data_IF_980310850603
#
_entry.id   IF_980310850603
#
_cell.length_a   1.000
_cell.length_b   1.000
_cell.length_c   1.000
_cell.angle_alpha   90.00
_cell.angle_beta   90.00
_cell.angle_gamma   90.00
#
_symmetry.space_group_name_H-M   'P 1'
#
loop_
_entity.id
_entity.type
_entity.pdbx_description
1 polymer ?
#
# COMPACT_ATOMS: atom_id res chain seq x y z
N UNK A 1 -8.49 5.49 -24.22
CA UNK A 1 -9.26 4.01 -23.62
C UNK A 1 -8.06 3.07 -23.79
N UNK A 2 -7.59 3.16 -25.10
CA UNK A 2 -6.02 2.29 -25.04
C UNK A 2 -4.77 3.06 -24.69
N UNK A 3 -4.51 4.26 -24.88
CA UNK A 3 -3.03 5.00 -24.15
C UNK A 3 -3.72 5.01 -22.56
N UNK A 4 -4.43 5.12 -21.96
CA UNK A 4 -4.55 4.96 -20.52
C UNK A 4 -4.33 3.20 -20.28
N UNK A 5 -4.68 2.57 -20.76
CA UNK A 5 -4.60 1.06 -20.49
C UNK A 5 -3.10 0.99 -20.44
N UNK A 6 -2.75 1.53 -21.50
CA UNK A 6 -0.81 1.29 -22.00
C UNK A 6 0.27 2.25 -20.35
N UNK A 7 -0.71 3.01 -20.30
CA UNK A 7 0.31 4.11 -18.97
C UNK A 7 -0.58 3.12 -17.81
N UNK A 8 -1.11 2.32 -17.42
CA UNK A 8 -1.54 2.02 -16.28
C UNK A 8 -0.83 0.93 -16.52
N UNK A 9 -0.61 0.11 -17.70
CA UNK A 9 -0.02 -0.90 -17.65
C UNK A 9 1.62 -0.41 -16.91
N UNK A 10 1.95 0.36 -17.83
CA UNK A 10 3.71 0.63 -17.70
C UNK A 10 3.60 1.12 -16.29
N UNK A 11 2.65 1.83 -15.41
CA UNK A 11 2.96 2.07 -14.19
C UNK A 11 3.02 0.43 -13.34
N UNK A 12 2.12 -0.35 -13.69
CA UNK A 12 2.12 -1.71 -12.69
C UNK A 12 3.75 -2.34 -13.00
N UNK A 13 3.90 -2.54 -14.18
CA UNK A 13 5.46 -3.30 -14.76
C UNK A 13 6.69 -2.93 -14.19
N UNK A 14 6.45 -1.54 -14.45
CA UNK A 14 7.72 -0.60 -13.74
C UNK A 14 8.35 -0.57 -12.33
N UNK A 15 6.32 -0.44 -11.89
CA UNK A 15 6.18 -0.07 -10.46
C UNK A 15 7.00 -1.60 -9.26
N UNK A 16 6.34 -2.92 -9.81
CA UNK A 16 7.02 -4.12 -9.30
C UNK A 16 8.75 -3.97 -9.86
N UNK A 17 9.10 -3.83 -10.71
CA UNK A 17 10.54 -4.08 -10.89
C UNK A 17 11.09 -2.84 -9.97
N UNK A 18 10.57 -1.36 -9.71
CA UNK A 18 11.24 -0.23 -8.64
C UNK A 18 11.37 -1.08 -7.49
N UNK A 19 10.21 -1.74 -7.27
CA UNK A 19 10.22 -2.04 -5.59
C UNK A 19 11.10 -3.40 -5.05
N UNK A 20 10.90 -4.40 -6.40
CA UNK A 20 12.07 -5.24 -6.13
C UNK A 20 13.32 -4.95 -5.51
N UNK A 21 13.55 -3.72 -6.75
CA UNK A 21 14.89 -3.11 -7.16
C UNK A 21 15.12 -2.49 -5.37
N UNK A 22 14.44 -1.53 -5.28
CA UNK A 22 14.55 -1.24 -3.90
C UNK A 22 14.70 -2.17 -2.85
N UNK A 23 13.95 -3.20 -2.78
CA UNK A 23 14.33 -4.15 -1.49
C UNK A 23 15.27 -4.53 -1.63
N UNK A 24 16.40 -4.80 -2.79
CA UNK A 24 17.43 -5.78 -2.91
C UNK A 24 18.11 -4.38 -2.13
N UNK A 25 18.03 -3.12 -2.75
CA UNK A 25 18.98 -1.97 -1.80
C UNK A 25 18.95 -1.88 -0.50
N UNK A 26 17.65 -2.02 -0.38
CA UNK A 26 17.24 -1.86 1.67
C UNK A 26 18.01 -3.03 2.31
N UNK A 27 17.87 -3.98 1.70
CA UNK A 27 18.39 -5.48 2.15
C UNK A 27 19.92 -5.33 2.16
N UNK A 28 20.51 -4.58 1.27
CA UNK A 28 21.71 -4.48 1.02
C UNK A 28 22.32 -3.29 2.29
N UNK A 29 21.98 -2.23 2.20
CA UNK A 29 21.93 -1.10 3.03
C UNK A 29 21.54 -1.32 4.67
N UNK A 30 20.95 -2.09 5.45
CA UNK A 30 20.36 -2.98 6.18
C UNK A 30 20.25 -4.17 6.60
N UNK A 31 21.65 -4.79 6.96
CA UNK A 31 21.94 -6.13 6.53
C UNK A 31 21.98 -6.41 7.75
N UNK A 32 22.29 -5.74 8.70
CA UNK A 32 22.07 -6.11 10.55
C UNK A 32 20.83 -5.96 10.35
N UNK A 33 19.60 -6.17 9.86
CA UNK A 33 17.99 -5.96 10.25
C UNK A 33 17.57 -7.64 9.44
N UNK A 34 16.65 -7.55 10.11
CA UNK A 34 15.50 -8.12 9.65
C UNK A 34 15.33 -8.35 8.39
N UNK A 35 14.45 -9.84 7.42
CA UNK A 35 13.65 -9.58 6.17
C UNK A 35 12.77 -9.10 6.31
N UNK A 36 11.88 -8.92 7.51
CA UNK A 36 10.71 -8.28 7.61
C UNK A 36 10.58 -6.85 8.12
N UNK A 37 11.48 -6.04 8.52
CA UNK A 37 12.03 -5.08 8.89
C UNK A 37 12.61 -4.07 7.36
N UNK A 38 13.13 -4.88 6.78
CA UNK A 38 13.31 -4.18 5.64
C UNK A 38 11.81 -4.19 4.66
N UNK A 39 11.58 -5.24 4.36
CA UNK A 39 10.01 -5.59 3.42
C UNK A 39 8.86 -3.77 4.45
N UNK A 40 9.24 -3.84 5.62
CA UNK A 40 8.28 -3.05 6.81
C UNK A 40 8.62 -1.75 6.41
N UNK A 41 9.92 -1.33 6.35
CA UNK A 41 10.44 0.40 5.39
C UNK A 41 9.13 0.29 4.14
N UNK A 42 10.04 -0.45 3.41
CA UNK A 42 9.50 -0.46 1.94
C UNK A 42 7.42 -0.07 2.11
N UNK A 43 6.89 -0.93 3.01
CA UNK A 43 5.58 -0.82 3.16
C UNK A 43 5.26 0.37 3.90
N UNK A 44 5.63 1.17 4.80
CA UNK A 44 5.93 2.43 4.97
C UNK A 44 6.13 3.23 4.40
N UNK A 45 6.70 3.63 2.90
CA UNK A 45 7.19 3.91 1.82
C UNK A 45 6.04 3.88 1.24
N UNK A 46 5.06 2.74 0.57
CA UNK A 46 3.84 2.25 0.13
C UNK A 46 2.86 3.22 0.44
N UNK A 47 2.32 2.83 1.82
CA UNK A 47 1.63 3.87 2.41
C UNK A 47 1.03 4.59 2.53
N UNK A 48 2.28 5.66 2.57
CA UNK A 48 2.53 6.65 2.59
C UNK A 48 2.08 7.46 0.99
N UNK A 49 2.82 7.47 0.38
CA UNK A 49 2.50 7.72 -0.76
C UNK A 49 0.99 7.18 -1.28
N UNK A 50 0.55 5.99 -1.06
CA UNK A 50 -1.06 5.80 -1.24
C UNK A 50 -1.89 6.54 -0.98
N UNK A 51 -1.75 7.00 0.54
CA UNK A 51 -2.46 7.31 1.28
C UNK A 51 -2.41 9.01 0.69
N UNK A 52 -1.24 9.49 0.55
CA UNK A 52 -1.13 10.74 -0.09
C UNK A 52 -1.96 10.99 -1.69
N UNK A 53 -1.50 9.90 -2.52
CA UNK A 53 -1.94 9.54 -3.75
C UNK A 53 -3.84 9.87 -3.87
N UNK A 54 -4.35 9.03 -2.65
CA UNK A 54 -5.67 8.55 -2.72
C UNK A 54 -6.36 10.05 -2.39
N UNK A 55 -5.48 10.58 -1.30
CA UNK A 55 -6.01 12.03 -0.72
C UNK A 55 -5.93 12.87 -1.84
N UNK A 56 -5.31 13.05 -2.66
CA UNK A 56 -5.48 14.17 -4.19
C UNK A 56 -6.15 13.94 -4.92
N UNK A 57 -6.85 12.24 -5.17
CA UNK A 57 -7.67 11.64 -6.15
C UNK A 57 -9.03 11.68 -6.12
N UNK A 58 -9.29 11.92 -4.56
CA UNK A 58 -10.71 11.83 -4.28
C UNK A 58 -11.24 13.38 -4.60
N UNK A 59 -12.04 13.15 -5.18
CA UNK A 59 -13.30 14.57 -5.91
C UNK A 59 -14.32 15.27 -4.76
N UNK A 60 -14.34 14.55 -3.47
CA UNK A 60 -15.05 15.34 -3.15
C UNK A 60 -15.25 14.71 -1.61
N UNK A 61 -13.93 15.41 -0.77
CA UNK A 61 -14.16 14.62 0.63
C UNK A 61 -15.52 14.23 1.76
N UNK A 62 -16.34 15.31 1.39
CA UNK A 62 -17.80 15.44 1.83
C UNK A 62 -18.41 14.16 1.79
N UNK A 63 -18.34 13.35 0.43
CA UNK A 63 -18.36 11.71 0.29
C UNK A 63 -17.58 11.20 -0.76
N UNK A 64 -16.24 10.55 -0.13
CA UNK A 64 -15.22 10.27 -0.54
C UNK A 64 -15.69 9.08 -1.42
N UNK A 65 -16.79 8.14 -1.56
CA UNK A 65 -17.10 7.20 -2.18
C UNK A 65 -18.02 7.68 -3.70
N UNK A 66 -18.40 9.06 -3.80
CA UNK A 66 -18.93 9.66 -4.67
C UNK A 66 -18.43 10.28 -5.74
N UNK A 67 -18.67 9.65 -7.14
CA UNK A 67 -19.69 9.28 -7.48
C UNK A 67 -20.00 8.07 -7.38
N UNK A 68 -20.38 7.01 -6.99
CA UNK A 68 -20.61 5.57 -6.93
C UNK A 68 -20.64 5.00 -8.29
N UNK A 69 -19.80 3.94 -8.14
CA UNK A 69 -19.78 2.60 -10.01
C UNK A 69 -19.19 3.53 -10.62
N UNK A 70 -18.23 4.86 -10.51
CA UNK A 70 -18.15 5.81 -11.43
C UNK A 70 -16.80 5.46 -12.03
N UNK A 71 -16.76 5.81 -13.37
CA UNK A 71 -15.23 5.69 -13.79
C UNK A 71 -14.79 6.29 -13.42
N UNK A 72 -12.91 6.11 -13.48
CA UNK A 72 -11.95 6.63 -12.16
C UNK A 72 -11.44 7.73 -13.19
N UNK A 73 -10.94 8.65 -12.61
CA UNK A 73 -10.27 9.41 -12.96
C UNK A 73 -8.62 9.13 -13.35
N UNK A 74 -8.05 9.78 -14.35
CA UNK A 74 -6.65 9.25 -14.87
C UNK A 74 -5.81 9.13 -13.24
N UNK A 75 -6.40 10.30 -12.06
CA UNK A 75 -5.25 10.12 -11.38
C UNK A 75 -5.49 8.97 -10.31
N UNK A 76 -6.99 8.31 -10.35
CA UNK A 76 -7.32 7.43 -9.42
C UNK A 76 -7.03 6.23 -10.11
N UNK A 77 -7.09 5.87 -11.92
CA UNK A 77 -6.36 4.77 -12.11
C UNK A 77 -4.89 4.48 -11.96
N UNK A 78 -4.12 5.52 -11.74
CA UNK A 78 -2.41 5.41 -11.54
C UNK A 78 -2.42 5.43 -9.88
N UNK A 79 -3.44 6.21 -9.28
CA UNK A 79 -3.11 5.79 -7.60
C UNK A 79 -3.20 4.32 -7.70
N UNK A 80 -4.11 3.37 -8.29
CA UNK A 80 -4.70 2.35 -8.25
C UNK A 80 -3.58 1.06 -8.75
N UNK A 81 -2.66 1.89 -10.00
CA UNK A 81 -1.88 0.73 -10.56
C UNK A 81 -0.52 0.98 -9.59
N UNK A 82 -0.15 2.66 -8.97
CA UNK A 82 0.51 2.08 -7.75
C UNK A 82 0.53 1.29 -7.02
N UNK A 83 -0.74 1.43 -6.19
CA UNK A 83 -0.66 0.11 -5.20
C UNK A 83 -0.57 -0.75 -5.50
N UNK A 84 -1.56 -1.50 -6.66
CA UNK A 84 -1.44 -2.65 -7.43
C UNK A 84 0.12 -3.07 -7.49
N UNK A 85 1.05 -2.30 -8.05
CA UNK A 85 2.60 -2.85 -8.35
C UNK A 85 3.48 -3.00 -7.24
N UNK A 86 2.93 -2.15 -5.94
CA UNK A 86 3.03 -3.04 -4.78
C UNK A 86 2.81 -4.10 -4.15
N UNK A 87 1.47 -4.23 -4.46
CA UNK A 87 0.92 -5.05 -3.80
C UNK A 87 0.94 -7.01 -4.46
N UNK A 88 1.53 -6.68 -5.73
CA UNK A 88 2.31 -7.84 -6.18
C UNK A 88 4.01 -8.11 -6.20
N UNK A 89 4.24 -7.27 -6.39
CA UNK A 89 5.60 -6.95 -5.01
C UNK A 89 5.82 -7.70 -3.97
N UNK A 90 4.90 -6.98 -2.88
CA UNK A 90 4.87 -7.69 -2.00
C UNK A 90 4.37 -8.82 -1.77
N UNK A 91 3.63 -9.47 -2.48
CA UNK A 91 3.29 -10.93 -2.38
C UNK A 91 3.96 -11.99 -2.96
N UNK A 92 5.04 -11.28 -3.57
CA UNK A 92 6.39 -12.32 -4.36
C UNK A 92 7.26 -12.22 -3.06
N UNK A 93 7.06 -10.90 -2.44
CA UNK A 93 8.41 -11.11 -1.62
C UNK A 93 8.46 -11.87 -0.31
N UNK A 94 6.91 -11.66 0.40
CA UNK A 94 6.38 -12.74 1.49
C UNK A 94 7.02 -13.89 1.34
N UNK A 95 6.78 -14.26 -0.36
CA UNK A 95 7.19 -15.79 -0.29
C UNK A 95 8.77 -16.30 0.25
N UNK A 96 9.71 -15.21 0.32
CA UNK A 96 11.11 -16.04 0.51
C UNK A 96 11.17 -15.42 1.91
N UNK A 97 10.29 -14.88 2.53
CA UNK A 97 10.21 -14.70 4.25
C UNK A 97 10.30 -16.28 5.10
N UNK A 98 10.77 -16.27 5.86
CA UNK A 98 10.80 -17.51 6.43
C UNK A 98 9.34 -18.00 7.31
N UNK A 99 8.62 -16.63 7.53
CA UNK A 99 7.29 -16.77 8.25
C UNK A 99 6.01 -16.39 7.10
N UNK A 100 5.43 -17.65 6.54
CA UNK A 100 4.27 -16.66 5.99
C UNK A 100 3.40 -17.03 6.49
N UNK A 101 2.90 -15.44 6.28
CA UNK A 101 1.45 -15.53 7.16
C UNK A 101 0.31 -15.31 5.89
N UNK A 102 -0.47 -16.51 6.09
CA UNK A 102 -1.57 -16.60 5.45
C UNK A 102 -2.95 -15.62 5.10
N UNK A 103 -3.03 -15.10 6.05
CA UNK A 103 -3.54 -13.76 6.44
C UNK A 103 -3.59 -12.19 5.72
N UNK A 104 -2.17 -12.33 5.49
CA UNK A 104 -1.34 -11.18 4.61
C UNK A 104 -1.25 -11.93 3.46
N UNK A 105 -1.35 -12.98 3.11
CA UNK A 105 -0.93 -13.91 1.33
C UNK A 105 -2.90 -13.47 0.96
N UNK A 106 -3.18 -13.91 1.65
CA UNK A 106 -4.62 -13.90 1.80
C UNK A 106 -5.50 -12.31 1.11
N UNK A 107 -5.00 -11.30 1.97
CA UNK A 107 -5.36 -9.96 2.12
C UNK A 107 -4.54 -9.24 0.78
N UNK A 108 -3.39 -9.47 0.46
CA UNK A 108 -3.02 -9.49 -1.41
C UNK A 108 -3.25 -10.10 -2.44
N UNK A 109 -3.44 -11.12 -1.85
CA UNK A 109 -4.60 -11.72 -3.57
C UNK A 109 -6.05 -11.06 -3.89
N UNK A 110 -6.68 -10.80 -2.43
CA UNK A 110 -8.07 -10.19 -2.88
C UNK A 110 -7.84 -8.96 -3.14
N UNK A 111 -7.05 -7.78 -2.52
CA UNK A 111 -6.66 -6.42 -3.07
C UNK A 111 -6.32 -6.53 -4.72
N UNK A 112 -5.31 -7.01 -4.92
CA UNK A 112 -4.81 -7.86 -6.06
C UNK A 112 -5.96 -8.01 -7.02
N UNK A 113 -6.94 -8.42 -6.90
CA UNK A 113 -7.86 -8.98 -7.67
C UNK A 113 -9.10 -7.74 -7.81
N UNK A 114 -9.25 -6.99 -6.89
CA UNK A 114 -9.71 -5.82 -6.54
C UNK A 114 -9.38 -4.35 -7.64
N UNK A 115 -8.07 -4.18 -7.40
CA UNK A 115 -7.67 -3.40 -8.12
C UNK A 115 -8.02 -3.74 -10.03
N UNK A 116 -7.33 -5.16 -10.06
CA UNK A 116 -7.64 -5.54 -11.48
C UNK A 116 -8.85 -5.78 -12.24
N UNK A 117 -9.73 -5.75 -11.10
CA UNK A 117 -11.05 -5.41 -11.48
C UNK A 117 -11.72 -4.11 -12.15
N UNK A 118 -11.58 -3.57 -10.85
CA UNK A 118 -11.45 -2.00 -10.86
C UNK A 118 -10.66 -1.06 -12.04
N UNK A 119 -9.35 -1.47 -12.54
CA UNK A 119 -9.07 -0.92 -13.65
C UNK A 119 -9.37 -1.44 -14.99
N UNK A 120 -9.90 -2.77 -15.05
CA UNK A 120 -10.61 -3.68 -16.53
C UNK A 120 -11.61 -3.18 -16.54
N UNK A 121 -12.42 -3.10 -15.75
CA UNK A 121 -13.98 -2.40 -15.84
C UNK A 121 -14.35 -1.01 -15.99
N UNK A 122 -12.68 -0.75 -15.23
CA UNK A 122 -13.37 1.05 -15.33
C UNK A 122 -13.94 1.51 -14.70
N UNK A 123 -14.81 0.95 -13.38
CA UNK A 123 -16.25 1.21 -12.43
C UNK A 123 -15.42 1.17 -11.09
N UNK A 124 -16.02 1.66 -10.28
CA UNK A 124 -15.73 2.08 -8.70
C UNK A 124 -14.54 2.86 -8.44
N UNK A 125 -14.31 3.76 -9.25
CA UNK A 125 -12.59 4.30 -8.79
C UNK A 125 -13.12 4.89 -7.75
N UNK A 126 -13.95 5.83 -7.44
CA UNK A 126 -14.03 6.59 -5.87
C UNK A 126 -14.38 5.36 -4.59
N UNK A 127 -14.82 4.13 -4.87
CA UNK A 127 -15.32 3.38 -4.10
C UNK A 127 -13.48 3.08 -3.54
N UNK A 128 -12.93 2.29 -4.71
CA UNK A 128 -11.60 1.84 -4.60
C UNK A 128 -10.54 2.59 -3.99
N UNK A 129 -10.56 3.73 -4.39
CA UNK A 129 -9.52 4.87 -3.98
C UNK A 129 -9.86 5.36 -2.47
N UNK A 130 -11.36 5.49 -2.34
CA UNK A 130 -11.86 5.32 -0.67
C UNK A 130 -11.36 4.49 0.23
N UNK A 131 -12.01 2.78 -0.37
CA UNK A 131 -11.24 2.26 0.12
C UNK A 131 -9.79 1.42 0.25
N UNK A 132 -9.02 1.98 -0.42
CA UNK A 132 -7.36 1.92 -0.26
C UNK A 132 -6.93 3.19 0.79
N UNK A 133 -7.54 4.68 0.93
CA UNK A 133 -7.18 5.47 2.10
C UNK A 133 -7.38 5.02 3.55
N UNK A 134 -8.54 3.93 3.66
CA UNK A 134 -9.15 3.88 4.52
C UNK A 134 -8.36 2.70 5.08
N UNK A 135 -7.71 1.58 4.07
CA UNK A 135 -7.12 0.37 4.45
C UNK A 135 -5.18 0.85 4.89
N UNK A 136 -4.86 2.03 4.43
CA UNK A 136 -3.67 2.14 4.44
C UNK A 136 -3.12 3.14 5.34
N UNK A 137 -4.42 4.32 5.64
CA UNK A 137 -3.71 5.61 6.95
C UNK A 137 -3.25 4.91 8.01
N UNK A 138 -3.57 3.73 8.48
CA UNK A 138 -2.71 3.63 9.76
C UNK A 138 -1.56 2.41 9.68
N UNK A 139 -1.50 1.90 8.34
CA UNK A 139 -0.48 1.06 8.23
C UNK A 139 1.51 1.94 8.11
N UNK A 140 1.11 2.90 8.09
CA UNK A 140 2.75 3.89 8.48
C UNK A 140 2.73 3.69 10.07
N UNK A 141 2.18 3.85 10.78
CA UNK A 141 2.08 3.46 12.45
C UNK A 141 2.45 2.47 12.73
N UNK A 142 1.59 1.31 12.16
CA UNK A 142 1.65 0.14 12.06
C UNK A 142 3.22 -0.48 12.35
N UNK A 143 3.90 0.05 10.92
CA UNK A 143 5.12 -0.54 10.28
C UNK A 143 6.18 0.29 11.22
N UNK A 144 5.78 1.50 11.21
CA UNK A 144 6.91 2.28 12.92
C UNK A 144 6.89 1.39 13.80
N UNK A 145 5.58 0.58 14.52
CA UNK A 145 5.38 0.13 15.80
C UNK A 145 6.61 -1.16 15.56
N UNK A 146 6.63 -1.65 14.70
CA UNK A 146 7.50 -3.37 14.57
C UNK A 146 8.53 -2.83 14.26
N UNK A 147 9.02 -1.65 13.30
CA UNK A 147 10.30 -1.58 13.12
C UNK A 147 10.99 -0.97 14.56
N UNK A 148 10.46 0.21 15.35
CA UNK A 148 10.88 0.79 16.62
C UNK A 148 11.24 -0.72 17.29
N UNK A 149 10.66 -1.83 17.78
CA UNK A 149 11.16 -3.19 18.41
C UNK A 149 11.96 -3.34 17.89
N UNK A 150 12.24 -3.68 17.14
CA UNK A 150 13.72 -4.25 16.60
C UNK A 150 14.89 -3.65 16.91
N UNK A 151 14.43 -2.50 16.33
CA UNK A 151 15.76 -1.25 16.48
C UNK A 151 15.64 -0.57 17.82
N UNK A 152 14.92 -2.05 18.93
CA UNK A 152 15.45 -1.58 20.41
C UNK A 152 14.36 -0.68 21.67
N UNK A 153 13.32 -0.22 20.66
CA UNK A 153 12.36 0.79 21.30
C UNK A 153 11.25 0.47 21.77
N UNK A 154 10.84 -0.50 22.04
CA UNK A 154 9.61 -1.64 22.18
C UNK A 154 8.87 -0.79 23.38
N UNK A 155 9.60 -0.49 24.53
CA UNK A 155 8.76 0.20 25.37
C UNK A 155 8.78 1.68 25.19
N UNK A 156 8.97 2.85 24.60
CA UNK A 156 9.28 3.86 24.46
C UNK A 156 8.18 4.90 24.33
N UNK A 157 8.24 6.23 24.81
CA UNK A 157 7.09 7.07 24.56
C UNK A 157 6.41 7.24 23.16
N UNK A 158 7.68 6.36 21.84
CA UNK A 158 7.60 6.60 20.75
C UNK A 158 6.74 5.59 20.09
N UNK A 159 7.16 4.66 20.91
CA UNK A 159 6.45 2.77 20.76
C UNK A 159 5.01 3.25 20.81
N UNK A 160 4.64 3.79 21.84
CA UNK A 160 3.47 4.20 23.11
C UNK A 160 2.26 5.47 21.56
N UNK A 161 3.26 6.33 20.81
CA UNK A 161 2.57 6.86 20.29
C UNK A 161 2.34 6.32 19.20
N UNK A 162 3.13 5.59 18.28
CA UNK A 162 2.74 4.54 17.24
C UNK A 162 1.31 3.92 17.42
N UNK A 163 1.01 3.05 18.74
CA UNK A 163 0.16 2.24 18.90
C UNK A 163 -1.11 3.42 19.10
N UNK A 164 -1.17 4.36 19.99
CA UNK A 164 -2.16 5.00 20.06
C UNK A 164 -2.73 5.67 18.39
N UNK A 165 -1.68 6.49 17.91
CA UNK A 165 -2.18 6.24 16.54
C UNK A 165 -2.83 5.44 15.54
N UNK A 166 -2.53 3.67 15.77
CA UNK A 166 -2.86 3.30 15.17
C UNK A 166 -4.68 3.01 15.73
N UNK A 167 -4.77 2.92 17.02
CA UNK A 167 -5.99 2.71 17.42
C UNK A 167 -6.87 3.68 17.05
N UNK A 168 -6.36 5.37 17.05
CA UNK A 168 -7.18 6.77 16.65
C UNK A 168 -7.46 6.73 15.08
N UNK A 169 -6.69 6.20 14.13
CA UNK A 169 -7.22 5.91 12.69
C UNK A 169 -7.85 5.26 12.42
N UNK A 170 -7.97 3.76 13.45
CA UNK A 170 -9.08 2.87 13.27
C UNK A 170 -10.42 3.24 13.30
N UNK A 171 -10.60 4.15 14.47
CA UNK A 171 -12.11 4.73 14.49
C UNK A 171 -12.25 6.08 13.66
N UNK A 172 -11.91 6.36 12.62
CA UNK A 172 -12.17 7.07 11.65
C UNK A 172 -12.86 6.24 10.48
#
# INVERSE_FOLDING_TARGET
>A
MEEEQIRVIKIIVIGVISWGVTFILTRKLFSGYSFDFCNRLLSTVHATIAVTLATLSVQDWSCPVCPRASKPSPQQMDTMAFSLSYMIYDLICCQFDQVISIDNAVHHFVSILGFVAGLAYQKSGSEIVATLWIAEVSSPFYHLREILKEIGYRDTNLNLAADVSIYILKYF
#
